data_IF_352828354092
#
_entry.id   IF_352828354092
#
_cell.length_a   1.000
_cell.length_b   1.000
_cell.length_c   1.000
_cell.angle_alpha   90.00
_cell.angle_beta   90.00
_cell.angle_gamma   90.00
#
_symmetry.space_group_name_H-M   'P 1'
#
loop_
_entity.id
_entity.type
_entity.pdbx_description
1 polymer ?
#
# COMPACT_ATOMS: atom_id res chain seq x y z
N UNK A 1 26.50 5.18 -12.29
CA UNK A 1 25.46 5.89 -11.20
C UNK A 1 24.83 7.17 -12.00
N UNK A 2 24.07 7.47 -12.12
CA UNK A 2 23.30 8.86 -13.25
C UNK A 2 23.62 9.53 -11.67
N UNK A 3 24.08 11.13 -11.96
CA UNK A 3 24.42 12.16 -11.07
C UNK A 3 22.75 12.48 -10.61
N UNK A 4 22.38 13.20 -9.85
CA UNK A 4 21.72 13.33 -9.20
C UNK A 4 20.60 14.94 -9.95
N UNK A 5 22.05 15.17 -10.64
CA UNK A 5 21.41 16.70 -11.50
C UNK A 5 20.98 16.70 -12.37
N UNK A 6 20.95 15.40 -12.97
CA UNK A 6 19.97 14.68 -14.23
C UNK A 6 18.77 14.17 -13.87
N UNK A 7 17.65 14.97 -14.46
CA UNK A 7 15.99 14.55 -14.35
C UNK A 7 16.14 12.97 -14.16
N UNK A 8 16.71 12.38 -14.64
CA UNK A 8 17.09 10.44 -15.11
C UNK A 8 17.34 10.07 -13.64
N UNK A 9 18.59 10.71 -13.23
CA UNK A 9 18.91 10.43 -11.60
C UNK A 9 17.39 10.27 -10.39
N UNK A 10 16.81 11.62 -10.70
CA UNK A 10 16.23 11.94 -9.45
C UNK A 10 15.00 10.98 -9.63
N UNK A 11 14.08 11.01 -11.13
CA UNK A 11 13.41 9.55 -11.27
C UNK A 11 13.52 8.50 -10.68
N UNK A 12 14.85 7.99 -10.88
CA UNK A 12 15.43 6.91 -11.05
C UNK A 12 15.41 6.44 -8.80
N UNK A 13 15.81 7.50 -8.23
CA UNK A 13 15.75 7.69 -6.72
C UNK A 13 14.03 7.48 -6.29
N UNK A 14 13.76 8.40 -7.01
CA UNK A 14 11.93 8.81 -6.25
C UNK A 14 11.38 7.66 -6.40
N UNK A 15 11.63 7.03 -7.64
CA UNK A 15 10.90 5.42 -8.05
C UNK A 15 11.34 4.46 -6.80
N UNK A 16 12.57 4.42 -6.40
CA UNK A 16 12.58 3.49 -5.39
C UNK A 16 12.22 3.97 -3.86
N UNK A 17 12.72 4.64 -3.63
CA UNK A 17 11.92 5.82 -2.26
C UNK A 17 10.36 5.42 -1.86
N UNK A 18 9.59 5.84 -2.75
CA UNK A 18 8.18 6.05 -3.26
C UNK A 18 7.81 4.26 -2.99
N UNK A 19 8.46 3.40 -3.67
CA UNK A 19 7.98 2.14 -3.66
C UNK A 19 8.28 1.29 -2.40
N UNK A 20 9.55 1.68 -2.01
CA UNK A 20 9.56 1.66 -0.56
C UNK A 20 9.08 2.18 0.59
N UNK A 21 8.43 3.24 0.72
CA UNK A 21 7.07 3.84 1.32
C UNK A 21 6.35 3.37 1.32
N UNK A 22 5.90 2.75 0.13
CA UNK A 22 4.42 2.36 0.05
C UNK A 22 4.71 1.19 -0.03
N UNK A 23 5.43 0.54 0.28
CA UNK A 23 5.60 -1.37 0.52
C UNK A 23 5.60 -1.11 1.95
N UNK A 24 6.31 -0.47 2.66
CA UNK A 24 6.54 -0.04 4.14
C UNK A 24 4.89 0.06 4.80
N UNK A 25 4.28 0.84 4.07
CA UNK A 25 3.04 1.78 4.98
C UNK A 25 2.12 0.61 4.75
N UNK A 26 1.44 -0.27 3.10
CA UNK A 26 0.71 -1.03 3.12
C UNK A 26 1.41 -2.84 3.80
N UNK A 27 2.27 -2.85 3.55
CA UNK A 27 2.87 -3.97 4.42
C UNK A 27 2.51 -3.68 5.76
N UNK A 28 2.90 -3.15 6.55
CA UNK A 28 2.56 -2.80 7.87
C UNK A 28 0.90 -2.34 8.26
N UNK A 29 0.03 -1.77 7.32
CA UNK A 29 -0.97 -1.78 8.05
C UNK A 29 -1.61 -3.04 7.15
N UNK A 30 -1.66 -3.94 6.12
CA UNK A 30 -1.89 -4.56 5.92
C UNK A 30 -1.77 -5.94 6.83
N UNK A 31 -0.62 -6.77 7.79
CA UNK A 31 -0.10 -7.11 8.08
C UNK A 31 -1.02 -7.16 9.58
N UNK A 32 -0.56 -6.01 9.96
CA UNK A 32 -1.80 -5.40 11.56
C UNK A 32 -2.92 -6.27 11.33
N UNK A 33 -3.47 -5.82 10.40
CA UNK A 33 -5.26 -6.39 10.47
C UNK A 33 -5.22 -8.06 9.97
N UNK A 34 -3.98 -8.64 9.60
CA UNK A 34 -4.17 -9.81 9.74
C UNK A 34 -4.08 -10.43 11.15
N UNK A 35 -2.98 -10.09 11.74
CA UNK A 35 -2.55 -10.47 13.01
C UNK A 35 -3.69 -10.04 14.25
N UNK A 36 -4.12 -8.68 14.40
CA UNK A 36 -4.68 -8.10 15.03
C UNK A 36 -5.96 -7.82 14.34
N UNK A 37 -6.72 -9.04 13.80
CA UNK A 37 -7.74 -8.88 13.04
C UNK A 37 -8.72 -8.07 14.15
N UNK A 38 -9.36 -8.95 15.15
CA UNK A 38 -10.38 -8.06 16.47
C UNK A 38 -10.17 -6.79 16.67
N UNK A 39 -9.12 -6.27 17.04
CA UNK A 39 -8.88 -5.09 17.33
C UNK A 39 -9.01 -4.05 16.46
N UNK A 40 -8.55 -4.05 15.01
CA UNK A 40 -9.00 -3.64 13.95
C UNK A 40 -10.59 -3.48 14.23
N UNK A 41 -11.19 -4.81 13.97
CA UNK A 41 -12.68 -4.96 13.67
C UNK A 41 -13.58 -4.31 14.89
N UNK A 42 -13.11 -4.20 15.87
CA UNK A 42 -13.71 -3.75 17.26
C UNK A 42 -13.68 -1.90 16.66
N UNK A 43 -12.44 -1.68 16.30
CA UNK A 43 -12.51 0.14 16.28
C UNK A 43 -13.14 0.95 15.00
N UNK A 44 -13.37 0.02 13.93
CA UNK A 44 -14.11 -0.25 12.93
C UNK A 44 -15.61 -0.02 12.98
N UNK A 45 -15.87 -1.02 13.95
CA UNK A 45 -17.58 -0.94 14.29
C UNK A 45 -17.56 0.04 15.13
N UNK A 46 -16.79 0.49 16.34
CA UNK A 46 -17.07 1.53 16.60
C UNK A 46 -17.06 3.08 16.02
N UNK A 47 -16.02 3.17 14.77
CA UNK A 47 -16.31 4.21 14.21
C UNK A 47 -17.30 4.28 13.05
N UNK A 48 -17.44 3.58 12.60
CA UNK A 48 -18.90 3.50 11.62
C UNK A 48 -20.32 3.04 11.88
N UNK A 49 -20.51 2.95 13.60
CA UNK A 49 -21.32 2.49 14.40
C UNK A 49 -22.86 3.79 14.00
N UNK A 50 -22.93 4.61 13.38
CA UNK A 50 -23.57 5.57 12.99
C UNK A 50 -23.24 5.99 11.63
N UNK A 51 -23.33 4.78 11.21
CA UNK A 51 -23.21 5.23 9.50
C UNK A 51 -24.37 3.59 8.94
N UNK A 52 -24.46 4.11 7.52
CA UNK A 52 -25.45 2.66 6.90
C UNK A 52 -24.33 2.04 6.70
N UNK A 53 -22.89 1.93 6.76
CA UNK A 53 -21.70 1.29 6.17
C UNK A 53 -21.76 -0.17 8.01
N UNK A 54 -22.54 0.07 9.14
CA UNK A 54 -22.35 -0.65 10.14
C UNK A 54 -22.01 -2.04 9.94
N UNK A 55 -23.55 -2.59 9.03
CA UNK A 55 -23.81 -4.29 8.64
C UNK A 55 -22.23 -4.89 8.05
N UNK A 56 -21.44 -3.52 7.20
CA UNK A 56 -20.57 -4.35 5.88
C UNK A 56 -19.22 -4.39 6.96
N UNK A 57 -19.04 -3.75 7.59
CA UNK A 57 -17.92 -3.71 8.35
C UNK A 57 -16.52 -4.76 8.21
N UNK A 58 -16.89 -6.08 8.77
CA UNK A 58 -16.31 -7.14 8.49
C UNK A 58 -15.88 -7.36 6.84
N UNK A 59 -16.87 -7.17 6.02
CA UNK A 59 -16.33 -7.60 4.63
C UNK A 59 -15.48 -6.05 4.39
N UNK A 60 -15.62 -4.87 4.47
CA UNK A 60 -14.88 -3.48 4.28
C UNK A 60 -13.38 -4.20 4.66
N UNK A 61 -13.19 -4.83 5.93
CA UNK A 61 -11.98 -4.93 6.71
C UNK A 61 -11.35 -5.97 5.81
N UNK A 62 -12.22 -7.23 5.38
CA UNK A 62 -11.44 -7.72 4.50
C UNK A 62 -11.06 -7.43 3.11
N UNK A 63 -11.52 -6.99 2.47
CA UNK A 63 -11.87 -6.00 1.13
C UNK A 63 -10.22 -4.82 1.19
N UNK A 64 -10.11 -3.96 2.23
CA UNK A 64 -9.10 -3.41 2.52
C UNK A 64 -7.72 -4.08 2.62
N UNK A 65 -7.68 -5.00 3.62
CA UNK A 65 -6.99 -5.85 3.91
C UNK A 65 -5.89 -6.56 2.59
N UNK A 66 -6.92 -6.93 1.88
CA UNK A 66 -6.38 -7.88 0.68
C UNK A 66 -6.18 -6.74 -0.21
N UNK A 67 -6.62 -5.46 -0.38
CA UNK A 67 -5.56 -4.28 -1.08
C UNK A 67 -4.72 -3.60 -0.87
N UNK A 68 -4.69 -3.51 0.76
CA UNK A 68 -3.04 -3.15 1.39
C UNK A 68 -2.12 -3.90 1.07
N UNK A 69 -2.20 -5.38 1.78
CA UNK A 69 -1.26 -6.38 1.02
C UNK A 69 -1.01 -6.56 -0.11
N UNK A 70 -1.74 -6.32 -1.04
CA UNK A 70 -1.38 -6.73 -2.20
C UNK A 70 -0.54 -5.51 -2.69
N UNK A 71 -1.06 -4.29 -2.66
CA UNK A 71 -0.03 -2.81 -3.06
C UNK A 71 1.11 -2.71 -2.29
N UNK A 72 1.02 -3.48 -0.90
CA UNK A 72 2.52 -3.45 -0.18
C UNK A 72 3.44 -4.70 -0.90
N UNK A 73 2.96 -5.95 -1.09
CA UNK A 73 3.74 -6.78 -2.30
C UNK A 73 4.47 -6.05 -3.68
N UNK A 74 3.40 -5.64 -3.81
CA UNK A 74 3.83 -5.38 -5.57
C UNK A 74 4.92 -3.91 -5.33
N UNK A 75 4.68 -2.98 -4.46
CA UNK A 75 5.60 -1.99 -4.31
C UNK A 75 6.70 -2.96 -3.28
N UNK A 76 6.72 -3.98 -2.80
CA UNK A 76 8.21 -4.36 -2.33
C UNK A 76 8.66 -4.91 -3.13
N UNK A 77 8.28 -5.70 -4.12
CA UNK A 77 9.22 -6.01 -5.01
C UNK A 77 9.40 -5.76 -6.10
N UNK A 78 8.54 -4.82 -6.59
CA UNK A 78 8.83 -3.55 -7.48
C UNK A 78 10.02 -2.54 -7.23
N UNK A 79 10.26 -2.18 -5.78
CA UNK A 79 11.06 -1.58 -5.34
C UNK A 79 12.58 -2.67 -5.85
N UNK A 80 12.36 -3.62 -5.14
CA UNK A 80 13.61 -4.71 -5.73
C UNK A 80 13.89 -4.88 -7.36
N UNK A 81 12.89 -5.17 -7.77
CA UNK A 81 12.77 -4.79 -9.53
C UNK A 81 13.67 -3.69 -10.09
N UNK A 82 13.23 -2.52 -9.75
CA UNK A 82 14.23 -1.49 -9.86
C UNK A 82 15.20 -0.92 -9.60
N UNK A 83 15.63 -1.61 -8.55
CA UNK A 83 16.97 -2.25 -7.92
C UNK A 83 18.07 -2.54 -8.81
N UNK A 84 17.58 -3.97 -9.06
CA UNK A 84 18.13 -5.44 -10.06
C UNK A 84 17.98 -5.00 -11.37
N UNK A 85 17.21 -4.54 -11.91
CA UNK A 85 16.68 -4.68 -12.98
C UNK A 85 16.57 -3.77 -13.87
N UNK A 86 16.23 -2.54 -13.21
CA UNK A 86 16.05 -0.63 -14.36
C UNK A 86 14.77 -0.94 -13.73
N UNK A 87 13.62 -2.28 -14.09
CA UNK A 87 12.35 -1.97 -14.64
C UNK A 87 11.46 -1.17 -13.61
N UNK A 88 10.64 -0.42 -14.08
CA UNK A 88 9.50 0.48 -13.15
C UNK A 88 8.16 -0.04 -12.84
N UNK A 89 8.10 -1.21 -14.31
CA UNK A 89 6.82 -1.59 -14.46
C UNK A 89 5.83 -1.92 -13.18
N UNK A 90 6.66 -2.78 -12.44
CA UNK A 90 5.96 -3.54 -11.29
C UNK A 90 5.90 -2.24 -9.97
N UNK A 91 6.83 -1.90 -9.42
CA UNK A 91 6.68 -0.52 -8.48
C UNK A 91 5.13 0.09 -9.26
N UNK A 92 4.89 0.79 -10.40
CA UNK A 92 3.82 1.50 -11.02
C UNK A 92 2.79 0.58 -10.92
N UNK A 93 3.06 -0.38 -10.72
CA UNK A 93 1.35 -0.71 -10.69
C UNK A 93 0.56 -0.88 -8.99
N UNK A 94 2.49 -1.47 -8.15
CA UNK A 94 2.29 -1.05 -6.70
C UNK A 94 1.74 0.21 -6.22
N UNK A 95 2.20 1.37 -7.12
CA UNK A 95 1.53 2.65 -6.85
C UNK A 95 0.17 2.63 -7.23
N UNK A 96 -0.61 2.39 -7.99
CA UNK A 96 -1.81 1.99 -8.44
C UNK A 96 -2.47 1.53 -7.51
N UNK A 97 -2.14 0.46 -7.33
CA UNK A 97 -3.28 -0.19 -5.65
C UNK A 97 -3.31 0.39 -4.69
N UNK A 98 -1.79 1.16 -4.81
CA UNK A 98 -1.52 1.71 -3.60
C UNK A 98 -2.31 3.13 -3.60
N UNK A 99 -2.41 3.93 -4.22
CA UNK A 99 -3.72 4.77 -4.44
C UNK A 99 -5.10 4.52 -4.25
N UNK A 100 -5.71 3.21 -4.82
CA UNK A 100 -6.61 2.67 -4.66
C UNK A 100 -7.03 2.92 -3.44
N UNK A 101 -5.94 2.05 -2.33
CA UNK A 101 -6.13 1.79 -1.28
C UNK A 101 -6.23 3.12 -0.14
N UNK A 102 -6.02 4.20 -0.89
CA UNK A 102 -5.58 5.35 0.09
C UNK A 102 -6.95 6.08 -0.74
N UNK A 103 -7.44 5.80 -1.68
CA UNK A 103 -9.15 6.33 -1.39
C UNK A 103 -10.17 5.81 -1.33
N UNK A 104 -9.94 4.02 -1.03
CA UNK A 104 -11.06 2.78 -0.21
C UNK A 104 -11.06 3.51 1.37
N UNK A 105 -9.53 4.41 2.00
CA UNK A 105 -9.35 4.49 3.31
C UNK A 105 -10.06 5.81 3.82
N UNK A 106 -10.77 6.62 3.16
CA UNK A 106 -10.78 8.09 3.11
C UNK A 106 -12.42 8.30 2.61
#
# INVERSE_FOLDING_TARGET
MPSLHSFTGATYLLQILVSAFLAILFLQSGLDKVVDRRGNLEWLKGHFAKSPLAGTVPGLLSAITILEISAGALSAIGCAVIIFSHDSTLAFYGAVISAIAIVALF
#
